data_IF_230819255061
#
_entry.id   IF_230819255061
#
_cell.length_a   1.000
_cell.length_b   1.000
_cell.length_c   1.000
_cell.angle_alpha   90.00
_cell.angle_beta   90.00
_cell.angle_gamma   90.00
#
_symmetry.space_group_name_H-M   'P 1'
#
loop_
_entity.id
_entity.type
_entity.pdbx_description
1 polymer ?
#
# COMPACT_ATOMS: atom_id res chain seq x y z
N UNK A 1 19.83 30.75 5.95
CA UNK A 1 19.67 30.55 4.65
C UNK A 1 17.94 29.88 5.53
N UNK A 2 16.92 30.63 4.83
CA UNK A 2 15.86 30.59 5.26
C UNK A 2 14.72 29.44 3.96
N UNK A 3 15.26 28.69 4.22
CA UNK A 3 14.24 27.15 3.81
C UNK A 3 13.11 27.53 3.15
N UNK A 4 12.23 28.11 1.85
CA UNK A 4 11.31 28.16 1.54
C UNK A 4 10.57 26.76 1.45
N UNK A 5 9.81 26.86 2.36
CA UNK A 5 8.21 26.12 2.21
C UNK A 5 8.15 26.22 0.73
N UNK A 6 7.94 25.52 -0.17
CA UNK A 6 7.24 25.24 -0.82
C UNK A 6 5.97 24.98 -1.06
N UNK A 7 4.58 26.17 -0.32
CA UNK A 7 3.63 25.41 -0.34
C UNK A 7 2.83 24.79 -1.65
N UNK A 8 2.48 23.56 -1.16
CA UNK A 8 1.01 23.03 -2.20
C UNK A 8 0.27 23.63 -2.36
N UNK A 9 -0.39 23.84 -3.40
CA UNK A 9 -1.67 24.43 -3.80
C UNK A 9 -2.80 23.70 -2.74
N UNK A 10 -3.51 24.13 -2.01
CA UNK A 10 -4.59 23.57 -1.14
C UNK A 10 -5.57 23.00 -1.96
N UNK A 11 -5.47 23.21 -3.07
CA UNK A 11 -6.93 23.32 -4.06
C UNK A 11 -6.69 22.17 -5.61
N UNK A 12 -7.71 22.29 -5.68
CA UNK A 12 -7.84 21.55 -7.14
C UNK A 12 -7.18 22.44 -8.34
N UNK A 13 -6.33 21.53 -8.83
CA UNK A 13 -5.52 22.48 -9.92
C UNK A 13 -6.19 22.79 -11.14
N UNK A 14 -8.04 23.12 -11.31
CA UNK A 14 -8.34 23.65 -12.09
C UNK A 14 -8.87 25.34 -11.52
N UNK A 15 -8.42 25.47 -10.04
CA UNK A 15 -8.89 26.63 -9.74
C UNK A 15 -7.18 27.78 -9.31
N UNK A 16 -7.41 29.01 -10.16
CA UNK A 16 -6.15 30.02 -10.01
C UNK A 16 -5.84 30.30 -8.71
N UNK A 17 -4.80 29.95 -8.00
CA UNK A 17 -4.80 30.11 -6.38
C UNK A 17 -4.74 32.45 -6.60
N UNK A 18 -4.01 32.76 -7.86
CA UNK A 18 -4.28 34.08 -8.15
C UNK A 18 -6.07 34.78 -7.84
N UNK A 19 -6.93 34.04 -8.10
CA UNK A 19 -8.21 33.99 -7.87
C UNK A 19 -8.87 33.90 -6.38
N UNK A 20 -8.41 32.60 -5.46
CA UNK A 20 -8.84 32.75 -4.36
C UNK A 20 -8.11 34.16 -3.25
N UNK A 21 -7.11 33.92 -3.86
CA UNK A 21 -6.18 35.53 -3.13
C UNK A 21 -6.80 36.57 -3.15
N UNK A 22 -7.12 36.74 -4.43
CA UNK A 22 -8.40 37.82 -4.42
C UNK A 22 -9.26 37.82 -3.76
N UNK A 23 -10.11 36.94 -4.09
CA UNK A 23 -11.53 37.05 -2.81
C UNK A 23 -11.04 36.89 -1.35
N UNK A 24 -10.38 36.75 -0.53
CA UNK A 24 -9.83 36.69 0.40
C UNK A 24 -9.38 37.91 0.96
N UNK A 25 -8.82 38.93 0.04
CA UNK A 25 -8.76 40.38 0.23
C UNK A 25 -9.73 41.29 0.20
N UNK A 26 -10.73 40.93 -0.82
CA UNK A 26 -12.27 41.32 -0.78
C UNK A 26 -12.77 41.15 0.85
N UNK A 27 -12.96 39.81 0.85
CA UNK A 27 -13.25 39.50 2.12
C UNK A 27 -12.71 40.27 3.46
N UNK A 28 -11.56 40.09 3.57
CA UNK A 28 -10.67 41.21 4.53
C UNK A 28 -10.99 42.82 4.30
N UNK A 29 -11.54 43.10 3.25
CA UNK A 29 -12.04 44.15 2.96
C UNK A 29 -13.50 44.95 3.58
N UNK A 30 -14.00 43.66 3.86
CA UNK A 30 -15.59 44.00 4.31
C UNK A 30 -16.57 43.46 2.98
N UNK A 31 -16.18 42.74 2.10
CA UNK A 31 -17.25 42.83 0.83
C UNK A 31 -17.86 41.16 1.39
N UNK A 32 -19.13 41.06 1.03
CA UNK A 32 -19.81 40.33 1.50
C UNK A 32 -19.80 38.65 0.99
N UNK A 33 -19.96 37.75 2.01
CA UNK A 33 -19.30 36.59 1.98
C UNK A 33 -20.02 35.82 0.66
N UNK A 34 -21.89 36.25 0.24
CA UNK A 34 -22.58 35.83 -1.32
C UNK A 34 -21.39 36.17 -2.30
N UNK A 35 -20.86 36.96 -2.31
CA UNK A 35 -20.00 37.30 -3.88
C UNK A 35 -19.20 36.28 -4.05
N UNK A 36 -18.56 35.58 -3.66
CA UNK A 36 -17.47 34.18 -3.51
C UNK A 36 -18.01 33.50 -4.81
N UNK A 37 -17.87 33.46 -5.90
CA UNK A 37 -17.78 31.93 -6.34
C UNK A 37 -18.17 30.58 -5.81
N UNK A 38 -19.00 29.48 -5.76
CA UNK A 38 -19.08 28.37 -5.37
C UNK A 38 -18.44 27.14 -5.31
N UNK A 39 -17.58 27.82 -6.79
CA UNK A 39 -16.28 27.09 -7.23
C UNK A 39 -15.06 27.06 -6.67
N UNK A 40 -14.74 28.53 -5.74
CA UNK A 40 -13.60 28.77 -5.06
C UNK A 40 -14.12 28.98 -3.25
N UNK A 41 -15.46 28.53 -3.23
CA UNK A 41 -15.13 29.04 -1.52
C UNK A 41 -15.12 27.43 -1.09
N UNK A 42 -14.23 26.46 -1.13
CA UNK A 42 -13.85 25.54 -1.05
C UNK A 42 -12.12 26.00 -0.63
N UNK A 43 -11.86 26.44 -1.73
CA UNK A 43 -10.26 27.21 -1.67
C UNK A 43 -10.25 28.16 -0.75
N UNK A 44 -11.04 29.16 -1.14
CA UNK A 44 -10.96 30.39 0.24
C UNK A 44 -10.95 29.75 1.76
N UNK A 45 -12.09 28.70 1.77
CA UNK A 45 -12.01 28.65 3.46
C UNK A 45 -10.87 27.70 3.90
N UNK A 46 -10.15 27.02 2.77
CA UNK A 46 -9.22 26.86 3.52
C UNK A 46 -8.02 27.32 3.54
N UNK A 47 -8.06 28.61 2.69
CA UNK A 47 -6.66 29.23 2.83
C UNK A 47 -7.07 30.38 3.83
N UNK A 48 -8.07 30.48 4.52
CA UNK A 48 -8.33 31.44 5.61
C UNK A 48 -8.45 30.60 6.68
N UNK A 49 -8.69 28.84 6.80
CA UNK A 49 -8.11 28.39 7.67
C UNK A 49 -7.04 28.34 7.91
N UNK A 50 -5.93 28.06 6.69
CA UNK A 50 -4.54 28.56 7.45
C UNK A 50 -3.77 29.44 7.72
N UNK A 51 -4.27 30.96 6.94
CA UNK A 51 -4.22 31.95 7.29
C UNK A 51 -4.46 32.54 8.91
N UNK A 52 -5.04 32.26 9.26
CA UNK A 52 -5.80 32.10 11.12
C UNK A 52 -5.06 31.31 11.57
N UNK A 53 -4.71 30.35 11.21
CA UNK A 53 -3.56 29.35 12.00
C UNK A 53 -2.02 30.34 12.15
N UNK A 54 -1.83 30.50 11.10
CA UNK A 54 -0.77 31.61 10.92
C UNK A 54 -0.46 32.95 11.38
N UNK A 55 -1.84 33.63 11.83
CA UNK A 55 -2.09 34.70 12.62
C UNK A 55 -1.77 34.70 13.88
N UNK A 56 -2.02 33.30 14.32
CA UNK A 56 -2.39 32.71 16.00
C UNK A 56 -0.88 32.82 16.30
N UNK A 57 -0.56 31.80 15.41
CA UNK A 57 1.31 31.72 15.92
C UNK A 57 1.95 33.11 15.49
N UNK A 58 1.64 33.85 15.22
CA UNK A 58 2.34 35.12 14.95
C UNK A 58 1.77 36.50 16.01
N UNK A 59 0.82 35.71 16.34
CA UNK A 59 -0.06 36.82 17.82
C UNK A 59 -0.62 37.82 17.38
N UNK A 60 -1.24 37.62 16.02
CA UNK A 60 -2.22 38.93 15.60
C UNK A 60 -3.30 38.43 16.00
N UNK A 61 -3.84 38.44 17.26
CA UNK A 61 -4.91 38.00 17.30
C UNK A 61 -6.27 39.10 16.78
N UNK A 62 -5.79 40.17 16.88
CA UNK A 62 -7.24 41.12 16.05
C UNK A 62 -7.83 40.12 14.10
N UNK A 63 -6.44 40.14 13.60
CA UNK A 63 -6.55 39.66 12.28
C UNK A 63 -7.26 38.45 12.51
N UNK A 64 -6.52 37.77 13.97
CA UNK A 64 -7.59 36.06 13.69
C UNK A 64 -8.63 35.99 13.71
N UNK A 65 -9.27 37.06 14.71
CA UNK A 65 -10.59 37.51 15.25
C UNK A 65 -11.56 37.61 13.86
N UNK A 66 -10.82 38.64 12.93
CA UNK A 66 -11.41 39.06 11.86
C UNK A 66 -11.30 38.05 10.41
N UNK A 67 -10.71 37.51 10.44
CA UNK A 67 -10.80 35.62 9.70
C UNK A 67 -11.25 34.89 10.28
N UNK A 68 -11.95 34.99 11.70
CA UNK A 68 -12.42 34.00 11.99
C UNK A 68 -14.19 33.94 12.26
N UNK A 69 -14.52 35.51 12.20
CA UNK A 69 -15.73 36.22 11.75
C UNK A 69 -16.27 36.27 10.37
N UNK A 70 -15.30 36.22 9.37
CA UNK A 70 -15.61 35.74 7.67
C UNK A 70 -15.98 34.47 7.75
N UNK A 71 -14.79 33.54 8.90
CA UNK A 71 -15.34 31.95 8.39
C UNK A 71 -16.70 31.64 8.69
N UNK A 72 -16.78 32.09 9.99
CA UNK A 72 -18.22 31.62 10.83
C UNK A 72 -19.06 32.01 9.82
N UNK A 73 -19.40 33.37 9.06
CA UNK A 73 -20.43 33.90 8.06
C UNK A 73 -20.04 32.87 6.77
N UNK A 74 -19.08 32.65 6.00
CA UNK A 74 -18.75 31.78 5.20
C UNK A 74 -19.44 29.98 5.03
N UNK A 75 -19.51 29.62 6.85
CA UNK A 75 -19.72 28.50 6.94
C UNK A 75 -21.35 28.32 6.99
N UNK A 76 -21.57 29.44 8.01
CA UNK A 76 -22.74 29.17 8.55
C UNK A 76 -24.20 30.63 7.96
N UNK A 77 -23.94 30.97 6.98
CA UNK A 77 -24.13 32.41 6.64
C UNK A 77 -24.46 33.92 7.54
N UNK A 78 -24.58 34.41 6.95
CA UNK A 78 -24.44 36.24 7.78
C UNK A 78 -25.76 35.98 8.67
N UNK A 79 -26.71 35.15 9.40
CA UNK A 79 -27.75 35.36 10.05
C UNK A 79 -27.32 34.82 11.36
N UNK A 80 -26.21 33.72 11.49
CA UNK A 80 -26.09 33.13 12.51
C UNK A 80 -25.92 33.79 13.75
N UNK A 81 -25.06 34.99 13.90
CA UNK A 81 -25.64 35.61 15.17
C UNK A 81 -26.56 36.91 15.43
N UNK A 82 -27.55 36.87 14.50
CA UNK A 82 -28.42 37.74 14.67
C UNK A 82 -29.57 36.90 15.71
N UNK A 83 -29.50 35.65 16.10
CA UNK A 83 -30.49 34.74 17.08
C UNK A 83 -29.85 34.43 18.05
N UNK A 84 -28.68 34.95 18.15
CA UNK A 84 -27.35 34.51 19.98
C UNK A 84 -27.67 35.78 20.55
N UNK A 85 -28.58 36.66 20.47
CA UNK A 85 -28.89 37.87 21.79
C UNK A 85 -29.20 37.04 22.99
N UNK A 86 -29.08 36.82 24.51
CA UNK A 86 -29.34 36.61 25.30
C UNK A 86 -30.33 37.45 25.09
N UNK A 87 -31.58 36.09 25.26
CA UNK A 87 -32.72 36.55 25.84
C UNK A 87 -32.55 36.90 27.08
N UNK A 88 -34.04 37.97 28.05
CA UNK A 88 -33.58 38.59 28.81
C UNK A 88 -34.31 37.31 29.96
N UNK A 89 -33.64 37.29 31.22
CA UNK A 89 -33.07 36.90 32.11
C UNK A 89 -34.60 35.87 33.17
N UNK A 90 -35.15 36.70 32.37
CA UNK A 90 -36.92 36.62 32.95
C UNK A 90 -37.54 35.05 32.23
N UNK A 91 -37.31 34.92 31.00
CA UNK A 91 -37.88 34.42 30.38
C UNK A 91 -37.45 32.80 30.50
N UNK A 92 -36.86 32.63 30.77
CA UNK A 92 -35.56 30.82 31.49
C UNK A 92 -36.19 30.62 32.28
N UNK A 93 -36.50 31.59 33.46
CA UNK A 93 -37.54 30.99 34.48
C UNK A 93 -38.89 29.80 34.33
N UNK A 94 -39.21 30.23 33.17
CA UNK A 94 -40.90 29.41 33.02
C UNK A 94 -40.89 28.99 31.75
N UNK A 95 -39.80 28.32 31.38
CA UNK A 95 -39.78 26.99 30.33
C UNK A 95 -39.76 25.94 30.73
N UNK A 96 -39.36 25.76 32.66
CA UNK A 96 -39.05 24.18 32.96
C UNK A 96 -40.87 23.82 33.61
N UNK A 97 -41.61 24.47 33.26
CA UNK A 97 -43.18 23.65 33.33
C UNK A 97 -43.94 23.74 32.32
N UNK A 98 -43.56 23.35 31.40
CA UNK A 98 -44.63 22.59 30.38
C UNK A 98 -44.73 21.57 30.46
N UNK A 99 -45.46 20.91 31.41
CA UNK A 99 -46.07 19.16 31.58
C UNK A 99 -46.53 19.11 29.67
N UNK A 100 -45.59 18.55 29.13
CA UNK A 100 -46.33 17.45 27.74
C UNK A 100 -46.48 16.20 28.22
N UNK A 101 -48.07 16.35 27.52
CA UNK A 101 -48.45 14.99 28.09
C UNK A 101 -48.00 13.41 27.59
N UNK A 102 -46.13 13.58 26.63
CA UNK A 102 -45.71 12.95 26.55
C UNK A 102 -44.86 11.75 28.08
N UNK A 103 -44.80 12.71 28.71
CA UNK A 103 -43.91 12.40 30.05
C UNK A 103 -44.57 11.23 30.83
N UNK A 104 -45.61 11.19 30.35
CA UNK A 104 -46.15 10.01 31.67
C UNK A 104 -46.30 8.76 30.83
N UNK A 105 -46.45 8.55 29.34
CA UNK A 105 -46.15 7.69 28.67
C UNK A 105 -44.70 7.34 28.66
N UNK A 106 -43.65 7.91 28.54
CA UNK A 106 -42.57 7.71 28.85
C UNK A 106 -41.86 6.88 30.51
N UNK A 107 -43.05 7.89 31.38
CA UNK A 107 -42.27 7.08 32.56
C UNK A 107 -43.02 5.91 32.96
N UNK A 108 -44.52 5.46 32.36
CA UNK A 108 -44.85 4.32 32.71
C UNK A 108 -44.01 3.55 31.65
N UNK A 109 -43.54 3.32 30.65
CA UNK A 109 -42.71 2.76 29.70
C UNK A 109 -41.53 2.37 30.68
N UNK A 110 -40.59 3.20 31.10
CA UNK A 110 -39.53 2.88 31.88
C UNK A 110 -40.07 1.92 33.10
N UNK A 111 -40.97 2.53 33.52
CA UNK A 111 -41.65 1.86 35.10
C UNK A 111 -42.06 0.50 34.74
N UNK A 112 -42.16 -0.24 33.50
CA UNK A 112 -42.94 -1.27 32.89
C UNK A 112 -41.33 -2.29 32.95
N UNK A 113 -40.26 -1.39 32.10
CA UNK A 113 -39.06 -1.52 31.98
C UNK A 113 -38.44 -2.24 33.24
N UNK A 114 -38.25 -1.28 34.14
CA UNK A 114 -37.73 -1.08 35.16
C UNK A 114 -38.48 -2.86 36.08
N UNK A 115 -39.53 -2.60 35.98
CA UNK A 115 -39.71 -4.14 36.21
C UNK A 115 -40.19 -5.34 35.63
N UNK A 116 -39.94 -5.22 34.53
CA UNK A 116 -38.83 -6.30 33.45
C UNK A 116 -37.69 -6.33 34.07
N UNK A 117 -37.05 -5.66 33.89
CA UNK A 117 -35.03 -5.89 34.56
C UNK A 117 -35.27 -6.73 36.06
N UNK A 118 -36.42 -6.09 37.49
CA UNK A 118 -36.02 -6.70 38.56
C UNK A 118 -36.63 -7.97 38.97
N UNK A 119 -37.74 -8.68 37.51
CA UNK A 119 -38.26 -9.87 37.64
C UNK A 119 -36.92 -10.45 36.58
N UNK A 120 -35.98 -10.42 36.44
CA UNK A 120 -34.80 -11.08 35.61
C UNK A 120 -34.77 -10.80 34.06
N UNK A 121 -35.26 -10.04 33.32
CA UNK A 121 -35.45 -9.30 32.23
C UNK A 121 -33.65 -9.46 31.38
N UNK A 122 -33.41 -9.68 30.50
CA UNK A 122 -31.80 -9.36 29.73
C UNK A 122 -31.50 -8.25 29.73
N UNK A 123 -30.39 -7.84 30.08
CA UNK A 123 -29.80 -6.38 30.04
C UNK A 123 -29.41 -6.18 28.61
N UNK A 124 -29.46 -7.51 28.21
CA UNK A 124 -28.80 -7.13 26.36
C UNK A 124 -29.85 -6.87 25.29
N UNK A 125 -31.18 -7.06 26.06
CA UNK A 125 -32.73 -6.57 25.06
C UNK A 125 -33.26 -5.08 25.43
N UNK A 126 -32.51 -4.79 26.04
CA UNK A 126 -32.74 -3.10 26.56
C UNK A 126 -31.71 -2.08 26.10
N UNK A 127 -32.51 -1.20 25.37
CA UNK A 127 -31.25 -0.31 24.55
C UNK A 127 -30.54 0.45 25.63
N UNK A 128 -29.15 1.55 25.37
CA UNK A 128 -28.63 1.82 26.06
C UNK A 128 -29.46 2.84 26.45
N UNK A 129 -29.63 4.30 25.91
CA UNK A 129 -30.78 4.85 26.89
C UNK A 129 -31.63 4.97 27.67
N UNK A 130 -32.16 4.02 26.95
CA UNK A 130 -33.82 3.61 28.17
C UNK A 130 -32.75 3.26 29.51
N UNK A 131 -31.90 1.96 29.28
CA UNK A 131 -31.23 1.70 30.59
C UNK A 131 -30.81 2.71 31.79
N UNK A 132 -29.86 3.61 30.84
CA UNK A 132 -29.68 5.29 31.94
C UNK A 132 -30.78 5.84 32.43
N UNK A 133 -32.16 5.78 31.90
CA UNK A 133 -33.35 6.98 32.12
C UNK A 133 -34.32 5.81 33.07
N UNK A 134 -33.89 4.22 33.17
CA UNK A 134 -34.73 3.60 33.82
C UNK A 134 -34.04 3.32 35.47
N UNK A 135 -32.48 3.77 35.10
CA UNK A 135 -31.69 3.45 36.74
C UNK A 135 -31.99 4.61 37.71
N UNK A 136 -32.14 6.30 37.74
CA UNK A 136 -32.99 6.83 38.72
C UNK A 136 -34.16 6.64 38.98
N UNK A 137 -35.22 6.08 37.94
CA UNK A 137 -36.42 5.86 38.37
C UNK A 137 -36.70 4.30 39.14
N UNK A 138 -34.90 2.93 39.29
CA UNK A 138 -35.32 2.46 39.71
C UNK A 138 -34.79 2.43 41.10
N UNK A 139 -34.09 3.82 41.35
CA UNK A 139 -33.69 4.42 42.50
C UNK A 139 -34.74 4.93 43.43
N UNK A 140 -35.73 5.38 42.90
CA UNK A 140 -37.09 6.29 43.32
C UNK A 140 -37.69 5.26 44.05
N UNK A 141 -37.94 4.26 42.87
CA UNK A 141 -38.47 2.84 43.65
C UNK A 141 -37.68 2.07 44.67
N UNK A 142 -36.82 2.17 44.96
CA UNK A 142 -36.10 1.75 45.84
C UNK A 142 -36.60 2.50 47.00
N UNK A 143 -36.26 3.73 47.36
CA UNK A 143 -36.46 4.66 48.28
C UNK A 143 -38.10 4.58 48.45
N UNK A 144 -39.23 4.36 47.88
CA UNK A 144 -40.55 3.80 48.06
C UNK A 144 -40.86 2.21 48.70
N UNK A 145 -39.72 1.85 48.25
CA UNK A 145 -40.14 -0.18 48.78
C UNK A 145 -39.31 0.11 50.01
N UNK A 146 -38.20 0.63 50.40
CA UNK A 146 -37.46 1.14 51.95
C UNK A 146 -38.86 1.57 52.63
N UNK A 147 -39.22 2.87 52.25
CA UNK A 147 -40.43 3.73 53.21
C UNK A 147 -41.26 2.26 53.84
N UNK A 148 -41.71 1.56 52.88
CA UNK A 148 -42.97 0.36 52.75
C UNK A 148 -42.40 -0.26 53.82
N UNK A 149 -40.98 -0.51 53.97
CA UNK A 149 -40.35 -1.40 54.74
C UNK A 149 -40.16 -2.88 53.98
N UNK A 150 -40.34 -3.33 52.96
CA UNK A 150 -40.30 -4.05 51.55
C UNK A 150 -38.93 -4.07 51.40
N UNK A 151 -38.26 -4.79 52.25
CA UNK A 151 -36.94 -5.07 52.02
C UNK A 151 -36.19 -5.65 50.55
N UNK A 152 -36.98 -7.15 51.41
CA UNK A 152 -36.45 -7.95 49.85
C UNK A 152 -36.61 -7.11 48.26
N UNK A 153 -37.62 -6.73 48.17
CA UNK A 153 -37.54 -6.04 46.92
C UNK A 153 -36.82 -4.48 46.96
N UNK A 154 -36.48 -4.25 47.85
CA UNK A 154 -35.72 -3.34 47.62
C UNK A 154 -34.23 -3.86 47.37
N UNK A 155 -33.63 -5.29 48.16
CA UNK A 155 -32.66 -5.51 47.40
C UNK A 155 -32.59 -6.33 46.22
N UNK A 156 -33.56 -6.86 45.42
CA UNK A 156 -33.59 -6.85 44.29
C UNK A 156 -33.78 -5.88 42.92
N UNK A 157 -34.28 -4.71 43.52
CA UNK A 157 -34.07 -3.67 42.77
C UNK A 157 -32.45 -2.75 42.76
N UNK A 158 -31.58 -2.80 44.49
CA UNK A 158 -30.13 -2.91 44.82
C UNK A 158 -29.33 -3.71 43.40
N UNK A 159 -29.69 -4.66 43.32
CA UNK A 159 -28.89 -5.71 42.44
C UNK A 159 -29.47 -5.65 40.98
N UNK A 160 -30.60 -4.84 40.49
CA UNK A 160 -30.90 -4.78 39.40
C UNK A 160 -30.00 -3.31 39.02
N UNK A 161 -30.19 -2.70 39.97
CA UNK A 161 -29.33 -1.18 39.41
C UNK A 161 -27.48 -1.52 39.60
N UNK A 162 -27.03 -2.32 40.28
CA UNK A 162 -25.78 -2.71 40.60
C UNK A 162 -25.60 -3.72 38.57
N UNK A 163 -25.92 -4.13 38.72
CA UNK A 163 -26.51 -4.83 37.29
C UNK A 163 -26.40 -3.88 35.67
N UNK A 164 -26.91 -2.87 36.18
CA UNK A 164 -26.74 -1.80 34.78
C UNK A 164 -25.43 -1.27 34.94
N UNK A 165 -25.35 -1.18 36.04
CA UNK A 165 -23.94 0.15 36.48
C UNK A 165 -22.43 -0.89 35.82
N UNK A 166 -22.98 -2.01 35.76
CA UNK A 166 -21.81 -3.11 35.78
C UNK A 166 -21.98 -3.60 33.90
N UNK A 167 -22.67 -3.91 33.75
CA UNK A 167 -23.22 -4.23 32.25
C UNK A 167 -22.74 -2.59 31.12
N UNK A 168 -22.61 -1.52 32.37
CA UNK A 168 -22.44 -0.04 30.95
C UNK A 168 -20.66 -0.11 30.93
N UNK A 169 -20.56 -0.57 32.35
CA UNK A 169 -18.86 -0.42 32.00
C UNK A 169 -18.35 -1.52 31.18
N UNK A 170 -18.78 -2.69 31.16
CA UNK A 170 -18.52 -3.51 30.53
C UNK A 170 -18.84 -3.24 28.91
N UNK A 171 -19.48 -2.74 28.52
CA UNK A 171 -20.03 -2.47 27.11
C UNK A 171 -18.75 -1.28 27.04
N UNK A 172 -18.64 -0.21 27.55
CA UNK A 172 -17.49 0.50 27.45
C UNK A 172 -15.95 0.20 26.86
N UNK A 173 -15.65 -0.99 28.19
CA UNK A 173 -14.55 -1.86 27.69
C UNK A 173 -14.58 -2.46 26.44
N UNK A 174 -15.46 -3.42 25.91
CA UNK A 174 -15.77 -4.20 24.90
C UNK A 174 -16.02 -3.86 23.34
N UNK A 175 -16.73 -2.51 23.52
CA UNK A 175 -16.99 -1.44 22.18
C UNK A 175 -15.69 -1.66 21.41
N UNK A 176 -14.75 -0.74 22.25
CA UNK A 176 -13.30 -0.15 21.61
C UNK A 176 -12.59 -1.12 21.23
N UNK A 177 -12.48 -2.53 21.60
CA UNK A 177 -11.67 -3.84 21.35
C UNK A 177 -12.73 -4.20 20.26
N UNK A 178 -13.86 -4.17 19.95
CA UNK A 178 -14.52 -4.72 19.03
C UNK A 178 -14.54 -3.38 17.66
N UNK A 179 -14.14 -2.44 18.01
CA UNK A 179 -13.76 -1.99 16.79
C UNK A 179 -12.26 -2.16 16.20
N UNK A 180 -11.66 -2.65 17.19
CA UNK A 180 -10.21 -2.65 17.01
C UNK A 180 -9.50 -3.90 16.53
N UNK A 181 -10.62 -4.78 16.29
CA UNK A 181 -11.74 -5.88 15.62
C UNK A 181 -11.47 -6.02 14.35
N UNK A 182 -12.49 -5.27 14.05
CA UNK A 182 -13.46 -4.88 12.36
C UNK A 182 -11.93 -4.27 12.14
N UNK A 183 -11.29 -3.15 12.87
CA UNK A 183 -10.27 -2.88 11.53
C UNK A 183 -9.31 -3.17 11.45
N UNK A 184 -8.86 -4.08 12.16
CA UNK A 184 -7.63 -5.25 11.72
C UNK A 184 -8.19 -5.61 10.69
N UNK A 185 -9.45 -6.47 10.80
CA UNK A 185 -10.07 -7.37 9.59
C UNK A 185 -9.58 -6.60 8.25
N UNK A 186 -10.75 -5.12 8.36
CA UNK A 186 -10.54 -4.66 6.90
C UNK A 186 -8.83 -4.32 6.45
N UNK A 187 -8.10 -4.14 7.56
CA UNK A 187 -6.24 -3.70 6.94
C UNK A 187 -5.98 -5.25 6.51
N UNK A 188 -6.28 -6.61 7.16
CA UNK A 188 -5.88 -7.73 7.04
C UNK A 188 -6.60 -7.96 5.29
N UNK A 189 -7.64 -7.76 5.18
CA UNK A 189 -7.97 -8.25 3.80
C UNK A 189 -7.48 -7.47 2.78
N UNK A 190 -7.15 -6.10 3.01
CA UNK A 190 -6.66 -5.21 1.95
C UNK A 190 -5.34 -5.84 1.92
N UNK A 191 -4.88 -6.18 2.64
CA UNK A 191 -3.08 -6.83 3.06
C UNK A 191 -3.31 -8.40 2.03
N UNK A 192 -4.06 -8.70 2.33
CA UNK A 192 -4.09 -10.27 1.58
C UNK A 192 -4.89 -10.24 0.31
N UNK A 193 -5.42 -8.99 -0.06
CA UNK A 193 -5.37 -8.55 -1.48
C UNK A 193 -4.41 -8.11 -2.57
N UNK A 194 -3.37 -7.07 -1.64
CA UNK A 194 -2.06 -6.71 -2.11
C UNK A 194 -1.05 -7.57 -2.40
N UNK A 195 -1.04 -8.48 -1.63
CA UNK A 195 -0.43 -9.99 -1.47
C UNK A 195 -0.91 -10.74 -2.61
N UNK A 196 -1.85 -11.35 -2.69
CA UNK A 196 -1.82 -11.75 -3.61
C UNK A 196 -1.88 -11.09 -5.14
N UNK A 197 -2.26 -9.65 -5.08
CA UNK A 197 -2.00 -9.32 -6.78
C UNK A 197 -0.47 -9.13 -6.85
N UNK A 198 0.65 -9.13 -5.74
CA UNK A 198 1.74 -8.86 -6.07
C UNK A 198 2.46 -10.46 -6.52
N UNK A 199 1.86 -11.07 -6.17
CA UNK A 199 1.77 -12.68 -6.37
C UNK A 199 1.64 -13.11 -7.94
N UNK A 200 0.35 -12.80 -8.03
CA UNK A 200 0.26 -12.59 -9.95
C UNK A 200 0.94 -11.42 -10.31
N UNK A 201 1.29 -10.66 -10.42
CA UNK A 201 2.59 -9.62 -10.73
C UNK A 201 3.96 -10.44 -10.85
N UNK A 202 4.15 -11.27 -9.87
CA UNK A 202 5.58 -11.71 -9.83
C UNK A 202 5.72 -12.68 -10.68
N UNK A 203 4.43 -13.34 -10.95
CA UNK A 203 4.40 -14.72 -11.71
C UNK A 203 4.45 -14.08 -13.45
N UNK A 204 3.41 -13.10 -13.96
CA UNK A 204 3.51 -12.31 -14.69
C UNK A 204 4.78 -11.75 -15.43
N UNK A 205 5.76 -11.66 -14.24
CA UNK A 205 6.79 -10.93 -15.10
C UNK A 205 7.78 -11.79 -14.88
N UNK A 206 7.77 -12.83 -14.47
CA UNK A 206 8.42 -14.03 -14.97
C UNK A 206 8.14 -14.69 -15.95
N UNK A 207 7.29 -14.80 -16.51
CA UNK A 207 6.86 -15.04 -17.87
C UNK A 207 7.19 -14.39 -18.85
N UNK A 208 7.05 -12.91 -19.17
CA UNK A 208 7.48 -11.95 -19.50
C UNK A 208 9.06 -12.04 -19.44
N UNK A 209 9.49 -11.92 -18.70
CA UNK A 209 10.81 -12.64 -18.54
C UNK A 209 11.57 -13.63 -19.39
N UNK A 210 10.91 -14.51 -19.60
CA UNK A 210 10.96 -15.80 -20.17
C UNK A 210 11.07 -15.80 -21.38
N UNK A 211 10.01 -15.19 -21.53
CA UNK A 211 9.54 -14.57 -23.37
C UNK A 211 10.96 -13.98 -23.73
N UNK A 212 10.96 -12.67 -23.28
CA UNK A 212 12.08 -11.64 -23.50
C UNK A 212 13.36 -12.53 -23.63
N UNK A 213 13.73 -13.12 -22.83
CA UNK A 213 15.05 -14.05 -22.80
C UNK A 213 15.32 -15.01 -23.85
N UNK A 214 13.96 -15.57 -24.76
CA UNK A 214 13.99 -16.92 -25.53
C UNK A 214 13.88 -15.49 -26.74
N UNK A 215 13.36 -14.76 -27.35
CA UNK A 215 13.49 -13.74 -28.24
C UNK A 215 14.97 -13.27 -28.25
N UNK A 216 15.77 -12.93 -27.30
CA UNK A 216 16.80 -12.06 -27.13
C UNK A 216 17.82 -13.13 -27.89
N UNK A 217 17.81 -14.61 -27.37
CA UNK A 217 18.55 -15.81 -27.52
C UNK A 217 18.57 -16.01 -29.06
N UNK A 218 17.06 -16.26 -29.28
CA UNK A 218 16.82 -16.78 -30.58
C UNK A 218 17.50 -15.96 -32.08
N UNK A 219 17.63 -14.11 -31.41
CA UNK A 219 18.16 -13.11 -31.73
C UNK A 219 19.56 -13.20 -32.12
N UNK A 220 20.34 -13.36 -30.66
CA UNK A 220 21.99 -13.51 -30.40
C UNK A 220 22.18 -14.81 -31.74
N UNK A 221 21.74 -16.20 -31.44
CA UNK A 221 21.77 -17.08 -32.24
C UNK A 221 22.11 -16.72 -33.95
N UNK A 222 20.58 -16.16 -34.49
CA UNK A 222 20.87 -15.41 -35.53
C UNK A 222 22.08 -14.77 -36.12
N UNK A 223 22.45 -13.71 -35.67
CA UNK A 223 23.23 -12.66 -35.57
C UNK A 223 24.54 -14.12 -35.85
N UNK A 224 25.03 -14.80 -34.99
CA UNK A 224 26.18 -15.79 -35.00
C UNK A 224 26.13 -16.63 -36.26
N UNK A 225 25.01 -17.01 -36.67
CA UNK A 225 24.60 -17.91 -38.09
C UNK A 225 25.46 -16.44 -39.30
N UNK A 226 24.44 -15.61 -39.25
CA UNK A 226 24.76 -14.69 -40.14
C UNK A 226 26.21 -14.33 -40.25
N UNK A 227 27.17 -14.66 -39.28
CA UNK A 227 28.24 -14.12 -39.06
C UNK A 227 29.25 -14.95 -39.50
N UNK A 228 28.67 -16.16 -39.06
CA UNK A 228 29.61 -17.38 -40.10
C UNK A 228 29.29 -17.68 -41.13
N UNK A 229 28.15 -17.11 -41.91
CA UNK A 229 27.72 -17.26 -43.22
C UNK A 229 28.24 -16.38 -43.86
N UNK A 230 28.62 -14.91 -43.55
CA UNK A 230 28.85 -14.04 -43.83
C UNK A 230 31.12 -14.50 -44.11
N UNK A 231 31.26 -15.02 -43.13
CA UNK A 231 32.70 -15.52 -43.10
C UNK A 231 33.24 -16.32 -44.14
N UNK A 232 32.05 -17.30 -44.20
CA UNK A 232 32.03 -18.33 -45.41
C UNK A 232 31.96 -17.94 -46.89
N UNK A 233 31.04 -16.42 -46.70
CA UNK A 233 30.97 -15.83 -48.48
C UNK A 233 32.31 -15.35 -48.89
N UNK A 234 33.44 -14.66 -47.82
CA UNK A 234 34.34 -14.29 -48.60
C UNK A 234 35.47 -15.70 -48.73
N UNK A 235 35.07 -16.75 -48.77
CA UNK A 235 35.83 -17.81 -49.11
C UNK A 235 36.98 -17.55 -50.61
N UNK A 236 37.88 -17.24 -50.71
CA UNK A 236 38.21 -16.81 -52.42
C UNK A 236 38.41 -18.35 -53.16
N UNK A 237 37.96 -17.78 -54.26
CA UNK A 237 37.77 -18.73 -54.83
C UNK A 237 39.09 -18.83 -56.04
N UNK A 238 39.84 -18.07 -56.10
CA UNK A 238 41.38 -17.98 -56.43
C UNK A 238 42.37 -17.36 -54.86
N UNK A 239 43.63 -17.76 -54.84
CA UNK A 239 44.48 -17.77 -53.95
C UNK A 239 44.74 -16.02 -54.02
N UNK A 240 44.40 -15.94 -52.60
CA UNK A 240 44.51 -14.50 -52.23
C UNK A 240 46.07 -13.80 -52.69
N UNK A 241 46.51 -12.90 -53.37
CA UNK A 241 47.66 -12.16 -53.95
C UNK A 241 48.81 -12.36 -52.41
N UNK A 242 48.59 -12.07 -51.68
CA UNK A 242 49.40 -12.51 -50.04
C UNK A 242 50.20 -14.02 -50.39
N UNK A 243 49.33 -15.07 -50.91
CA UNK A 243 49.76 -16.03 -51.13
C UNK A 243 50.04 -16.84 -52.23
N UNK A 244 49.93 -15.89 -53.56
CA UNK A 244 50.03 -16.25 -54.83
C UNK A 244 51.67 -15.81 -55.22
N UNK A 245 52.56 -15.00 -54.37
CA UNK A 245 53.83 -14.54 -54.64
C UNK A 245 55.16 -15.32 -54.42
N UNK A 246 55.49 -15.79 -55.72
CA UNK A 246 57.09 -16.22 -55.91
C UNK A 246 57.93 -16.09 -54.87
N UNK A 247 58.73 -17.18 -54.33
CA UNK A 247 59.63 -16.62 -53.38
C UNK A 247 60.65 -16.09 -54.90
N UNK A 248 62.13 -14.89 -54.21
CA UNK A 248 63.18 -14.25 -55.40
C UNK A 248 63.98 -15.64 -55.82
N UNK A 249 64.04 -16.55 -55.60
CA UNK A 249 64.49 -17.92 -55.81
C UNK A 249 64.13 -18.19 -56.92
N UNK A 250 62.84 -18.49 -57.29
CA UNK A 250 62.24 -18.61 -58.49
C UNK A 250 61.99 -17.37 -59.28
N UNK A 251 61.98 -16.47 -58.90
CA UNK A 251 62.06 -14.96 -59.84
C UNK A 251 63.83 -14.93 -60.57
N UNK A 252 64.18 -15.30 -59.62
CA UNK A 252 65.80 -15.39 -60.11
C UNK A 252 66.26 -16.39 -61.48
N UNK A 253 65.64 -17.79 -61.19
CA UNK A 253 65.26 -18.48 -62.47
C UNK A 253 64.46 -18.12 -63.29
N UNK A 254 63.86 -17.46 -63.40
CA UNK A 254 62.85 -16.84 -64.68
C UNK A 254 63.88 -15.71 -65.11
N UNK A 255 64.56 -15.13 -64.25
CA UNK A 255 65.50 -13.87 -64.55
C UNK A 255 66.61 -14.20 -65.89
N UNK A 256 66.59 -15.62 -65.34
CA UNK A 256 68.39 -16.39 -65.91
C UNK A 256 67.94 -17.01 -67.10
N UNK A 257 67.06 -17.41 -66.89
CA UNK A 257 65.74 -18.28 -68.32
C UNK A 257 65.80 -16.98 -69.06
N UNK A 258 65.40 -15.79 -68.93
CA UNK A 258 64.98 -14.52 -69.79
C UNK A 258 66.51 -13.86 -70.30
N UNK A 259 67.44 -13.84 -69.34
CA UNK A 259 68.85 -13.63 -70.03
C UNK A 259 69.50 -14.55 -71.15
N UNK A 260 69.06 -15.99 -70.85
CA UNK A 260 69.41 -17.31 -71.32
C UNK A 260 69.18 -17.04 -73.15
N UNK A 261 67.77 -17.05 -73.17
CA UNK A 261 67.18 -16.36 -74.54
C UNK A 261 66.98 -14.89 -74.92
N UNK A 262 68.02 -13.97 -74.34
CA UNK A 262 68.54 -12.78 -74.92
C UNK A 262 69.55 -12.99 -75.71
N UNK A 263 70.49 -14.11 -75.30
CA UNK A 263 71.61 -14.05 -75.51
C UNK A 263 71.80 -15.78 -76.82
N UNK A 264 70.71 -16.07 -77.02
CA UNK A 264 70.03 -16.74 -78.16
C UNK A 264 70.72 -18.48 -77.54
N UNK A 265 70.94 -18.71 -76.15
CA UNK A 265 71.39 -20.38 -75.73
C UNK A 265 69.73 -20.89 -75.48
N UNK A 266 69.40 -21.36 -76.52
CA UNK A 266 68.10 -21.99 -76.73
C UNK A 266 67.99 -22.76 -75.54
N UNK A 267 68.69 -24.37 -76.09
CA UNK A 267 69.17 -25.33 -75.58
C UNK A 267 69.13 -25.20 -73.64
N UNK A 268 69.69 -24.26 -72.98
CA UNK A 268 69.77 -23.87 -71.33
C UNK A 268 68.45 -22.60 -71.24
N UNK A 269 68.40 -22.12 -72.12
CA UNK A 269 66.95 -21.28 -71.67
C UNK A 269 65.69 -22.19 -71.41
N UNK A 270 65.34 -23.29 -72.58
CA UNK A 270 64.42 -23.99 -72.48
C UNK A 270 64.77 -25.09 -70.93
N UNK A 271 65.73 -25.52 -70.87
CA UNK A 271 66.04 -26.03 -69.34
C UNK A 271 65.57 -25.69 -68.11
N UNK A 272 65.71 -24.21 -68.18
CA UNK A 272 65.88 -23.30 -67.10
C UNK A 272 64.14 -22.54 -67.07
N UNK A 273 63.36 -22.95 -68.43
CA UNK A 273 62.23 -22.89 -68.48
C UNK A 273 61.23 -23.85 -67.93
N UNK A 274 61.39 -24.97 -68.29
CA UNK A 274 60.84 -26.29 -67.66
C UNK A 274 61.55 -26.61 -65.89
N UNK A 275 62.35 -26.11 -65.57
CA UNK A 275 62.86 -26.15 -64.12
C UNK A 275 62.18 -25.13 -63.24
N UNK A 276 61.41 -23.73 -63.78
CA UNK A 276 60.78 -22.80 -63.42
C UNK A 276 60.07 -23.43 -63.29
N UNK A 277 59.05 -23.78 -64.42
CA UNK A 277 57.68 -24.21 -64.13
C UNK A 277 57.51 -24.99 -62.95
N UNK A 278 58.65 -25.87 -63.04
CA UNK A 278 58.46 -27.11 -61.54
C UNK A 278 58.50 -26.34 -60.65
N UNK A 279 58.73 -25.31 -60.32
CA UNK A 279 59.36 -24.72 -58.77
C UNK A 279 58.02 -23.40 -58.71
N UNK A 280 57.93 -23.09 -59.61
CA UNK A 280 56.63 -22.45 -59.90
C UNK A 280 55.14 -22.80 -59.25
N UNK A 281 55.12 -24.22 -59.71
CA UNK A 281 54.07 -25.52 -59.24
C UNK A 281 54.20 -25.40 -57.75
N UNK A 282 55.47 -25.86 -57.80
CA UNK A 282 55.34 -26.38 -56.25
C UNK A 282 55.70 -25.18 -55.06
N UNK A 283 55.68 -24.22 -55.56
CA UNK A 283 55.87 -23.28 -54.75
C UNK A 283 54.51 -22.68 -54.42
N UNK A 284 53.46 -23.16 -55.33
CA UNK A 284 51.95 -22.34 -55.40
C UNK A 284 51.24 -23.31 -54.50
N UNK A 285 51.41 -24.43 -54.90
CA UNK A 285 50.92 -25.87 -53.95
C UNK A 285 51.15 -25.41 -52.49
N UNK A 286 52.28 -24.67 -52.11
CA UNK A 286 52.70 -24.56 -50.89
C UNK A 286 52.28 -23.63 -50.39
N UNK A 287 52.05 -22.49 -50.82
CA UNK A 287 50.97 -21.29 -50.99
C UNK A 287 49.67 -21.69 -50.93
N UNK A 288 49.06 -22.61 -51.57
CA UNK A 288 47.93 -22.62 -51.48
C UNK A 288 47.46 -23.57 -49.88
N UNK A 289 48.42 -24.62 -49.66
CA UNK A 289 48.73 -25.18 -48.46
C UNK A 289 48.28 -24.36 -46.91
N UNK A 290 49.56 -23.78 -46.71
CA UNK A 290 49.53 -22.63 -45.77
C UNK A 290 48.71 -21.57 -45.90
N UNK A 291 47.70 -21.14 -46.80
CA UNK A 291 46.63 -19.95 -46.88
C UNK A 291 45.28 -21.09 -46.37
N UNK A 292 44.95 -22.51 -46.73
CA UNK A 292 44.40 -23.29 -46.36
C UNK A 292 44.52 -23.44 -45.03
N UNK A 293 45.22 -23.85 -44.55
CA UNK A 293 45.69 -23.82 -42.94
C UNK A 293 45.58 -22.64 -41.99
N UNK A 294 45.86 -21.31 -42.67
CA UNK A 294 45.47 -20.26 -41.86
C UNK A 294 43.90 -20.07 -42.17
N UNK A 295 43.41 -20.50 -43.26
CA UNK A 295 42.05 -20.03 -43.32
C UNK A 295 40.97 -21.18 -42.33
N UNK A 296 41.20 -22.05 -42.13
CA UNK A 296 41.02 -23.41 -41.19
C UNK A 296 41.21 -22.66 -39.97
N UNK A 297 42.20 -22.11 -39.68
CA UNK A 297 42.54 -21.65 -38.62
C UNK A 297 41.96 -20.48 -37.51
N UNK A 298 41.78 -19.20 -38.74
CA UNK A 298 40.83 -18.21 -38.63
C UNK A 298 39.21 -18.67 -38.19
N UNK A 299 38.67 -19.57 -39.49
CA UNK A 299 37.38 -20.08 -39.12
C UNK A 299 37.16 -20.72 -37.67
N UNK A 300 38.77 -21.59 -37.26
CA UNK A 300 38.05 -22.05 -35.91
C UNK A 300 38.48 -21.37 -34.63
N UNK A 301 39.01 -20.33 -34.63
CA UNK A 301 38.97 -19.01 -33.42
C UNK A 301 37.70 -18.57 -34.11
N UNK A 302 37.27 -18.11 -35.19
CA UNK A 302 35.95 -17.44 -35.00
C UNK A 302 34.30 -18.39 -34.10
N UNK A 303 34.72 -19.44 -34.60
CA UNK A 303 33.86 -20.43 -33.69
C UNK A 303 33.90 -20.76 -32.21
N UNK A 304 35.66 -20.35 -31.76
CA UNK A 304 35.53 -20.21 -30.65
C UNK A 304 35.36 -19.09 -29.80
N UNK A 305 35.64 -17.67 -30.63
CA UNK A 305 35.17 -16.67 -30.05
C UNK A 305 33.35 -16.70 -30.07
N UNK A 306 32.67 -17.31 -30.85
CA UNK A 306 31.55 -17.25 -31.13
C UNK A 306 30.71 -18.06 -29.75
N UNK A 307 31.59 -19.25 -29.03
CA UNK A 307 31.19 -20.43 -28.18
C UNK A 307 31.55 -19.05 -26.76
N UNK A 308 32.35 -18.22 -26.33
CA UNK A 308 32.40 -17.27 -25.69
C UNK A 308 31.64 -16.09 -25.20
N UNK A 309 31.14 -15.86 -26.75
CA UNK A 309 30.22 -15.01 -26.99
C UNK A 309 28.77 -15.62 -26.37
N UNK A 310 28.45 -16.87 -26.73
CA UNK A 310 27.09 -17.82 -26.23
C UNK A 310 27.26 -17.70 -24.39
N UNK A 311 28.54 -17.99 -24.09
CA UNK A 311 28.82 -18.49 -22.52
C UNK A 311 28.47 -16.81 -22.16
N UNK A 312 29.18 -15.89 -22.51
CA UNK A 312 28.48 -14.27 -21.88
C UNK A 312 27.39 -14.14 -22.15
N UNK A 313 26.44 -14.72 -22.99
CA UNK A 313 25.46 -14.31 -22.95
C UNK A 313 24.02 -15.18 -21.99
N UNK A 314 24.73 -16.33 -21.66
CA UNK A 314 23.94 -17.16 -21.02
C UNK A 314 24.43 -16.41 -19.44
N UNK A 315 25.68 -16.04 -19.14
CA UNK A 315 25.63 -15.61 -17.44
C UNK A 315 25.15 -14.59 -17.56
N UNK A 316 25.31 -12.99 -18.63
CA UNK A 316 24.62 -12.58 -18.47
C UNK A 316 23.31 -12.19 -17.78
N UNK A 317 22.20 -13.10 -18.83
CA UNK A 317 20.51 -13.81 -18.82
C UNK A 317 20.61 -14.46 -17.25
N UNK A 318 21.33 -15.01 -16.81
CA UNK A 318 21.50 -16.06 -15.32
C UNK A 318 21.67 -14.69 -14.57
N UNK A 319 22.34 -13.71 -14.54
CA UNK A 319 22.43 -12.68 -13.63
C UNK A 319 21.22 -11.83 -13.56
N UNK A 320 20.86 -11.67 -14.60
CA UNK A 320 19.69 -10.89 -14.76
C UNK A 320 18.12 -11.64 -14.34
N UNK A 321 18.24 -12.74 -14.55
CA UNK A 321 17.43 -13.65 -14.02
C UNK A 321 17.26 -13.43 -11.96
N UNK A 322 18.89 -14.11 -12.11
CA UNK A 322 18.46 -13.97 -10.40
C UNK A 322 18.29 -12.81 -9.75
N UNK A 323 18.61 -11.41 -10.50
CA UNK A 323 18.28 -10.11 -9.69
C UNK A 323 16.51 -10.22 -9.95
N UNK A 324 15.98 -10.42 -10.61
CA UNK A 324 14.26 -10.06 -10.88
C UNK A 324 13.72 -11.37 -9.71
N UNK A 325 13.93 -12.39 -9.98
CA UNK A 325 13.65 -13.57 -9.08
C UNK A 325 13.93 -12.85 -7.84
N UNK A 326 15.29 -12.47 -7.11
CA UNK A 326 15.71 -11.91 -6.01
C UNK A 326 14.54 -10.61 -5.06
N UNK A 327 14.18 -9.56 -5.85
CA UNK A 327 13.48 -7.94 -6.30
C UNK A 327 11.88 -9.08 -6.03
N UNK A 328 11.18 -9.68 -6.88
CA UNK A 328 9.83 -10.30 -7.22
C UNK A 328 9.75 -11.17 -5.43
N UNK A 329 10.70 -12.14 -5.47
CA UNK A 329 10.55 -12.42 -4.21
C UNK A 329 10.32 -11.54 -2.31
N UNK A 330 11.46 -10.86 -2.46
CA UNK A 330 11.84 -10.00 -1.49
C UNK A 330 10.29 -8.87 -1.15
N UNK A 331 9.84 -8.43 -2.76
CA UNK A 331 8.64 -8.10 -2.72
C UNK A 331 7.24 -8.95 -1.97
N UNK A 332 6.93 -9.93 -2.45
CA UNK A 332 6.20 -10.95 -1.96
C UNK A 332 5.95 -11.60 -0.53
N UNK A 333 7.63 -11.97 -0.03
CA UNK A 333 8.04 -12.23 1.15
C UNK A 333 7.58 -11.40 2.23
N UNK A 334 8.20 -9.83 1.73
CA UNK A 334 7.59 -8.41 2.58
C UNK A 334 5.76 -8.62 2.91
N UNK A 335 5.54 -8.63 1.81
CA UNK A 335 3.86 -8.52 2.19
C UNK A 335 3.17 -9.77 2.57
N UNK A 336 3.71 -10.97 2.35
CA UNK A 336 3.50 -12.23 3.57
C UNK A 336 4.21 -11.92 4.93
N UNK A 337 4.87 -11.66 5.10
CA UNK A 337 5.83 -10.91 6.37
C UNK A 337 4.20 -9.70 7.05
N UNK A 338 3.54 -8.87 6.35
CA UNK A 338 2.79 -8.04 6.59
C UNK A 338 1.14 -8.55 6.98
N UNK A 339 1.05 -9.50 6.43
CA UNK A 339 -0.33 -10.26 6.63
C UNK A 339 -0.31 -11.37 7.54
N UNK A 340 0.79 -11.81 7.83
CA UNK A 340 1.49 -12.55 8.91
C UNK A 340 1.13 -12.17 10.08
N UNK A 341 2.01 -10.61 10.11
CA UNK A 341 1.90 -9.81 11.38
C UNK A 341 0.83 -9.67 11.59
N UNK A 342 -0.43 -9.23 10.78
CA UNK A 342 -1.95 -8.38 10.98
C UNK A 342 -2.46 -9.58 11.25
N UNK A 343 -2.33 -10.80 11.04
CA UNK A 343 -2.94 -12.24 11.36
C UNK A 343 -3.09 -12.23 12.80
N UNK A 344 -1.48 -12.71 13.40
CA UNK A 344 -0.94 -12.33 14.86
C UNK A 344 -1.83 -11.40 15.56
N UNK A 345 -1.70 -10.12 15.06
CA UNK A 345 -2.73 -9.03 15.78
C UNK A 345 -3.87 -9.30 15.81
N UNK A 346 -4.58 -9.57 14.91
CA UNK A 346 -6.11 -9.72 14.99
C UNK A 346 -6.41 -11.14 15.59
N UNK A 347 -5.41 -12.23 15.53
CA UNK A 347 -5.80 -13.62 16.76
C UNK A 347 -5.71 -12.72 18.49
N UNK A 348 -4.98 -11.96 18.73
CA UNK A 348 -4.33 -10.86 19.98
C UNK A 348 -5.52 -10.50 19.99
N UNK A 349 -6.00 -9.65 19.44
CA UNK A 349 -7.43 -9.00 19.67
C UNK A 349 -8.47 -9.57 20.02
N UNK A 350 -8.73 -10.62 18.95
CA UNK A 350 -9.98 -11.47 19.68
C UNK A 350 -9.49 -12.35 20.61
N UNK A 351 -8.53 -13.02 21.09
CA UNK A 351 -8.10 -13.55 22.42
C UNK A 351 -8.58 -12.79 23.38
N UNK A 352 -7.99 -11.17 23.37
CA UNK A 352 -8.53 -10.04 24.62
C UNK A 352 -9.99 -10.00 24.51
N UNK A 353 -10.53 -9.50 23.39
CA UNK A 353 -12.19 -9.53 23.19
C UNK A 353 -12.62 -10.74 23.99
N UNK A 354 -12.64 -11.88 23.55
CA UNK A 354 -13.51 -13.30 23.86
C UNK A 354 -12.86 -13.33 25.57
N UNK A 355 -11.84 -13.07 26.37
CA UNK A 355 -11.46 -13.20 27.58
C UNK A 355 -11.99 -12.38 28.51
N UNK A 356 -12.99 -10.60 27.89
CA UNK A 356 -13.53 -10.27 28.55
C UNK A 356 -14.82 -10.28 28.16
N UNK A 357 -15.44 -10.94 26.75
CA UNK A 357 -16.74 -11.90 27.09
C UNK A 357 -16.99 -12.96 27.92
N UNK A 358 -15.72 -14.02 28.27
CA UNK A 358 -16.23 -14.60 28.68
C UNK A 358 -16.22 -14.02 30.55
N UNK A 359 -15.67 -13.03 30.94
CA UNK A 359 -15.51 -12.60 32.26
C UNK A 359 -16.79 -12.21 32.19
N UNK A 360 -17.14 -11.40 31.58
CA UNK A 360 -18.71 -10.71 31.40
C UNK A 360 -19.71 -11.63 31.53
N UNK A 361 -19.83 -12.96 30.66
CA UNK A 361 -20.56 -13.84 31.25
C UNK A 361 -20.78 -14.86 31.86
N UNK A 362 -19.30 -14.62 32.64
CA UNK A 362 -19.05 -15.30 34.23
C UNK A 362 -19.77 -14.94 35.24
N UNK A 363 -19.63 -13.27 35.15
CA UNK A 363 -20.23 -12.44 36.44
C UNK A 363 -21.77 -12.22 36.26
N UNK A 364 -22.44 -12.58 35.24
CA UNK A 364 -24.01 -12.86 34.87
C UNK A 364 -24.30 -14.31 35.26
N UNK A 365 -23.25 -15.61 34.95
CA UNK A 365 -23.29 -16.64 35.45
C UNK A 365 -23.47 -16.85 37.26
N UNK A 366 -22.38 -16.07 38.05
CA UNK A 366 -22.77 -16.29 39.61
C UNK A 366 -23.68 -15.36 40.39
N UNK A 367 -23.92 -14.45 39.77
CA UNK A 367 -24.80 -13.86 40.08
C UNK A 367 -26.31 -14.23 39.87
N UNK A 368 -26.45 -15.17 38.93
CA UNK A 368 -27.74 -15.89 38.50
C UNK A 368 -27.63 -17.40 39.65
N UNK A 369 -26.81 -17.79 40.00
CA UNK A 369 -26.77 -19.37 40.25
C UNK A 369 -26.50 -18.88 42.16
N UNK A 370 -26.54 -17.36 42.69
CA UNK A 370 -26.91 -17.25 44.31
C UNK A 370 -28.33 -17.90 44.80
N UNK A 371 -28.84 -18.86 45.56
CA UNK A 371 -29.95 -19.17 45.80
C UNK A 371 -29.68 -18.47 46.73
N UNK A 372 -31.25 -17.72 47.10
CA UNK A 372 -31.24 -17.02 48.74
C UNK A 372 -31.72 -18.06 49.33
N UNK A 373 -30.67 -18.10 50.36
CA UNK A 373 -30.37 -19.11 51.72
C UNK A 373 -32.07 -19.00 52.09
N UNK A 374 -33.09 -19.61 51.69
CA UNK A 374 -34.46 -20.20 52.91
C UNK A 374 -33.49 -20.38 54.27
N UNK A 375 -33.67 -19.21 55.45
CA UNK A 375 -33.51 -20.09 56.46
C UNK A 375 -34.72 -20.77 57.11
N UNK A 376 -34.51 -21.91 57.37
CA UNK A 376 -35.37 -22.64 57.99
C UNK A 376 -36.39 -22.41 59.19
N UNK A 377 -37.56 -21.85 58.63
CA UNK A 377 -38.63 -21.71 60.03
C UNK A 377 -38.69 -22.92 61.03
N UNK A 378 -38.83 -22.59 62.14
CA UNK A 378 -38.86 -23.94 63.34
C UNK A 378 -38.19 -23.90 64.15
N UNK A 379 -38.44 -23.56 65.24
CA UNK A 379 -38.76 -23.97 66.27
C UNK A 379 -39.53 -23.13 67.73
N UNK A 380 -40.79 -23.53 67.63
CA UNK A 380 -41.54 -22.99 69.05
C UNK A 380 -41.01 -23.93 70.20
N UNK A 381 -40.75 -22.99 70.87
CA UNK A 381 -40.92 -23.73 72.70
C UNK A 381 -42.20 -23.74 73.10
N UNK A 382 -42.79 -24.79 73.03
CA UNK A 382 -44.20 -24.96 73.87
C UNK A 382 -43.17 -25.11 75.24
N UNK A 383 -44.01 -24.48 76.44
CA UNK A 383 -43.80 -24.17 77.60
C UNK A 383 -44.23 -26.03 78.03
N UNK A 384 -43.65 -26.43 79.14
CA UNK A 384 -44.08 -26.89 80.52
C UNK A 384 -43.11 -26.14 81.74
#
# INVERSE_FOLDING_TARGET
>A
MKRSLRTRSLHDSSVSDYDINKCIEGLLRGEPCDEVPPRLAKGVIATLTQMRKDCILERRDGMASKIEEVLGEMQHGPKKFQYDTPENPNNIRNRSLRFTSNDTFQNDRLQKTGTSLIQGASLASVDIPTRLAVTPVLKTKRVLEVSKRHYPLSRSIDTTIENCIEYEVDSRRLGPRLLKIQELEKKLSAAQSEYSEARNRAIYRKQRFEEIQEAAHLDHENRLKDDLLQFGSHTPTTLPVEYSKFSNKVLDTRVREYKSATIRQYEDADALHNEVIKKEREELDTMSERFQRSFKLQRQNKLNSQEQQRKSFETFWDRKKQKELSESTAEVTKLRMSVDHLQKQLDEAKGAAGGELSRIRNNERIKASTPVASRPRGMRISAT
#
